data_IF_539710390340
#
_entry.id   IF_539710390340
#
_cell.length_a   1.000
_cell.length_b   1.000
_cell.length_c   1.000
_cell.angle_alpha   90.00
_cell.angle_beta   90.00
_cell.angle_gamma   90.00
#
_symmetry.space_group_name_H-M   'P 1'
#
loop_
_entity.id
_entity.type
_entity.pdbx_description
1 polymer ?
#
# COMPACT_ATOMS: atom_id res chain seq x y z
N UNK A 1 -7.15 4.40 24.96
CA UNK A 1 -8.07 3.88 23.72
C UNK A 1 -7.68 2.77 23.51
N UNK A 2 -7.93 1.61 23.29
CA UNK A 2 -7.55 0.21 23.20
C UNK A 2 -7.76 0.39 21.71
N UNK A 3 -6.95 -0.29 20.71
CA UNK A 3 -7.15 -0.02 19.14
C UNK A 3 -7.65 -1.61 18.91
N UNK A 4 -9.10 -1.93 18.59
CA UNK A 4 -9.60 -2.64 18.26
C UNK A 4 -9.94 -2.88 16.88
N UNK A 5 -9.95 -4.17 16.53
CA UNK A 5 -10.09 -4.34 15.51
C UNK A 5 -12.06 -4.93 15.22
N UNK A 6 -12.61 -4.49 13.84
CA UNK A 6 -13.76 -4.43 13.90
C UNK A 6 -14.58 -5.77 13.36
N UNK A 7 -15.20 -7.06 14.00
CA UNK A 7 -15.46 -8.13 13.10
C UNK A 7 -16.87 -7.31 12.88
N UNK A 8 -17.25 -7.63 11.73
CA UNK A 8 -19.03 -7.36 11.74
C UNK A 8 -18.95 -7.94 9.88
N UNK A 9 -19.80 -9.02 10.00
CA UNK A 9 -20.24 -9.58 8.84
C UNK A 9 -21.63 -8.92 8.19
N UNK A 10 -21.27 -7.71 6.96
CA UNK A 10 -22.37 -7.13 6.72
C UNK A 10 -22.66 -7.37 5.02
N UNK A 11 -23.78 -7.06 4.31
CA UNK A 11 -24.46 -7.56 3.03
C UNK A 11 -23.05 -6.95 2.05
N UNK A 12 -22.06 -6.02 1.86
CA UNK A 12 -21.42 -5.38 1.59
C UNK A 12 -19.96 -6.56 1.52
N UNK A 13 -19.38 -6.61 2.32
CA UNK A 13 -18.53 -7.90 2.88
C UNK A 13 -19.23 -9.31 1.95
N UNK A 14 -20.32 -10.06 2.23
CA UNK A 14 -20.90 -10.70 1.60
C UNK A 14 -20.88 -10.80 0.04
N UNK A 15 -21.23 -9.56 0.01
CA UNK A 15 -20.87 -9.19 -2.10
C UNK A 15 -19.75 -9.02 -2.32
N UNK A 16 -18.70 -8.06 -1.63
CA UNK A 16 -17.66 -8.43 -2.32
C UNK A 16 -16.87 -10.09 -2.44
N UNK A 17 -16.96 -10.69 -1.36
CA UNK A 17 -16.56 -12.06 -1.08
C UNK A 17 -16.93 -12.72 -2.35
N UNK A 18 -18.66 -12.05 -2.31
CA UNK A 18 -18.62 -13.16 -4.02
C UNK A 18 -18.12 -13.03 -5.51
N UNK A 19 -17.98 -11.58 -5.40
CA UNK A 19 -17.27 -11.00 -6.63
C UNK A 19 -15.92 -11.16 -7.00
N UNK A 20 -15.45 -11.28 -5.95
CA UNK A 20 -13.94 -11.42 -5.92
C UNK A 20 -14.15 -13.27 -6.33
N UNK A 21 -14.24 -13.70 -5.66
CA UNK A 21 -14.71 -15.20 -5.96
C UNK A 21 -15.44 -16.08 -7.81
N UNK A 22 -16.33 -15.32 -7.65
CA UNK A 22 -16.67 -15.10 -9.09
C UNK A 22 -15.80 -14.76 -10.54
N UNK A 23 -15.30 -13.53 -10.14
CA UNK A 23 -14.49 -12.83 -11.09
C UNK A 23 -12.62 -13.21 -10.81
N UNK A 24 -12.62 -14.31 -10.37
CA UNK A 24 -10.96 -15.21 -10.11
C UNK A 24 -10.25 -13.61 -9.89
N UNK A 25 -10.30 -12.50 -8.83
CA UNK A 25 -9.15 -11.94 -8.92
C UNK A 25 -8.75 -11.81 -7.52
N UNK A 26 -7.35 -12.09 -7.16
CA UNK A 26 -6.89 -11.95 -6.32
C UNK A 26 -6.74 -10.37 -5.29
N UNK A 27 -7.08 -10.44 -3.77
CA UNK A 27 -7.21 -9.52 -2.87
C UNK A 27 -5.82 -9.50 -1.64
N UNK A 28 -5.13 -8.43 -1.87
CA UNK A 28 -4.11 -8.55 -0.73
C UNK A 28 -4.66 -8.57 0.14
N UNK A 29 -6.10 -8.41 0.99
CA UNK A 29 -6.76 -8.27 2.16
C UNK A 29 -6.69 -10.06 2.68
N UNK A 30 -7.13 -10.95 1.51
CA UNK A 30 -7.57 -12.61 2.10
C UNK A 30 -5.80 -13.49 1.56
N UNK A 31 -4.86 -12.62 0.83
CA UNK A 31 -3.80 -13.23 0.56
C UNK A 31 -2.54 -12.75 1.67
N UNK A 32 -2.61 -11.66 2.36
CA UNK A 32 -1.93 -11.51 3.18
C UNK A 32 -2.53 -11.48 4.47
N UNK A 33 -3.57 -12.40 4.92
CA UNK A 33 -4.26 -12.49 6.25
C UNK A 33 -4.61 -10.89 6.65
N UNK A 34 -5.48 -10.38 6.17
CA UNK A 34 -5.58 -8.68 6.86
C UNK A 34 -6.65 -9.00 7.80
N UNK A 35 -6.24 -8.58 9.12
CA UNK A 35 -7.39 -8.85 9.97
C UNK A 35 -8.73 -7.84 10.02
N UNK A 36 -7.81 -6.85 9.26
CA UNK A 36 -9.51 -5.50 9.21
C UNK A 36 -10.24 -5.93 7.80
N UNK A 37 -10.13 -6.72 7.51
CA UNK A 37 -10.86 -7.35 5.64
C UNK A 37 -12.59 -6.94 6.15
N UNK A 38 -13.00 -7.47 7.31
CA UNK A 38 -14.44 -7.22 7.53
C UNK A 38 -14.72 -5.60 7.70
N UNK A 39 -14.00 -4.68 8.04
CA UNK A 39 -14.05 -3.57 8.04
C UNK A 39 -14.02 -2.95 7.13
N UNK A 40 -12.89 -2.80 6.12
CA UNK A 40 -12.45 -2.31 5.31
C UNK A 40 -13.59 -2.85 4.11
N UNK A 41 -13.66 -4.03 3.80
CA UNK A 41 -15.06 -4.22 2.71
C UNK A 41 -16.79 -3.93 3.28
N UNK A 42 -16.61 -4.22 4.72
CA UNK A 42 -17.94 -3.35 5.48
C UNK A 42 -18.42 -2.16 4.65
N UNK A 43 -16.82 -1.23 4.76
CA UNK A 43 -17.26 0.19 4.20
C UNK A 43 -16.92 0.87 2.73
N UNK A 44 -16.75 -0.02 2.06
CA UNK A 44 -16.94 -0.01 0.54
C UNK A 44 -15.32 0.38 0.13
N UNK A 45 -14.21 -0.40 0.93
CA UNK A 45 -13.07 0.27 0.46
C UNK A 45 -12.67 -1.54 -0.10
N UNK A 46 -11.68 -1.96 -1.12
CA UNK A 46 -10.97 -2.92 -1.37
C UNK A 46 -9.71 -3.21 -1.53
N UNK A 47 -9.16 -3.98 -1.62
CA UNK A 47 -7.70 -3.76 -2.61
C UNK A 47 -7.52 -4.52 -3.09
N UNK A 48 -7.72 -4.74 -4.44
CA UNK A 48 -7.12 -5.35 -5.12
C UNK A 48 -5.65 -5.94 -5.61
N UNK A 49 -4.89 -7.01 -5.41
CA UNK A 49 -3.76 -7.70 -6.06
C UNK A 49 -3.62 -7.78 -7.23
N UNK A 50 -3.45 -7.60 -8.30
CA UNK A 50 -2.70 -8.03 -9.63
C UNK A 50 -1.69 -8.49 -9.85
N UNK A 51 -1.56 -9.55 -11.32
CA UNK A 51 -0.94 -9.99 -11.84
C UNK A 51 -0.25 -11.19 -10.71
N UNK A 52 -1.75 -11.82 -10.15
CA UNK A 52 -1.88 -13.01 -9.58
C UNK A 52 -0.86 -12.99 -7.68
N UNK A 53 -1.00 -14.14 -7.22
CA UNK A 53 -0.51 -14.09 -5.64
C UNK A 53 0.80 -14.79 -5.51
N UNK A 54 1.64 -15.01 -6.53
CA UNK A 54 3.29 -15.43 -6.57
C UNK A 54 3.84 -14.54 -6.60
N UNK A 55 4.82 -14.23 -6.01
CA UNK A 55 5.58 -13.02 -5.51
C UNK A 55 7.32 -13.30 -6.33
N UNK A 56 8.02 -12.88 -6.94
CA UNK A 56 9.21 -13.04 -7.42
C UNK A 56 10.20 -12.94 -6.53
N UNK A 57 10.27 -12.14 -5.53
CA UNK A 57 11.15 -11.61 -4.39
C UNK A 57 10.93 -12.37 -3.16
N UNK A 58 11.67 -12.45 -2.09
CA UNK A 58 11.40 -13.06 -1.10
C UNK A 58 11.84 -11.78 0.68
N UNK A 59 10.91 -11.39 0.34
CA UNK A 59 10.55 -10.06 1.36
C UNK A 59 10.61 -10.82 2.77
N UNK A 60 10.99 -11.22 3.82
CA UNK A 60 11.09 -11.73 5.05
C UNK A 60 10.11 -11.60 6.28
N UNK A 61 9.65 -10.10 5.83
CA UNK A 61 8.56 -9.75 6.65
C UNK A 61 7.11 -10.38 5.80
N UNK A 62 7.15 -10.73 5.01
CA UNK A 62 5.64 -10.97 3.86
C UNK A 62 5.04 -12.68 3.33
N UNK A 63 3.94 -12.45 3.80
CA UNK A 63 3.31 -13.79 3.74
C UNK A 63 2.86 -14.22 2.32
N UNK A 64 2.59 -13.25 1.39
CA UNK A 64 3.15 -14.09 -0.17
C UNK A 64 3.75 -15.11 -0.76
N UNK A 65 2.80 -15.88 -1.58
CA UNK A 65 3.80 -16.90 -1.80
C UNK A 65 4.84 -16.73 -2.54
N UNK A 66 5.50 -17.39 -2.49
CA UNK A 66 7.27 -16.90 -3.17
C UNK A 66 7.55 -18.05 -4.17
N UNK A 67 7.51 -17.69 -5.65
CA UNK A 67 8.62 -18.22 -7.02
C UNK A 67 8.17 -18.28 -7.91
N UNK A 68 7.78 -18.69 -8.46
CA UNK A 68 7.09 -18.41 -10.52
C UNK A 68 5.43 -18.19 -10.61
N UNK A 69 5.86 -17.15 -11.20
CA UNK A 69 4.41 -16.77 -11.50
C UNK A 69 3.41 -17.38 -12.37
N UNK A 70 2.19 -17.21 -12.40
CA UNK A 70 1.91 -17.81 -13.73
C UNK A 70 1.85 -16.58 -14.74
N UNK A 71 1.05 -17.23 -15.81
CA UNK A 71 1.00 -16.00 -17.29
C UNK A 71 0.27 -14.88 -16.73
N UNK A 72 0.77 -13.69 -17.35
CA UNK A 72 -0.56 -12.32 -17.08
C UNK A 72 -2.03 -12.43 -17.45
N UNK A 73 -2.68 -12.18 -16.94
CA UNK A 73 -4.10 -12.26 -17.54
C UNK A 73 -4.16 -10.98 -18.33
N UNK A 74 -4.54 -11.43 -19.65
CA UNK A 74 -4.81 -9.86 -20.57
C UNK A 74 -6.43 -9.57 -19.99
N UNK A 75 -7.33 -10.33 -19.31
CA UNK A 75 -8.74 -10.00 -18.91
C UNK A 75 -8.56 -9.20 -17.69
N UNK A 76 -7.62 -8.85 -16.69
CA UNK A 76 -7.67 -8.95 -15.93
C UNK A 76 -7.89 -6.94 -15.35
N UNK A 77 -7.47 -6.00 -16.29
CA UNK A 77 -7.95 -4.90 -15.89
C UNK A 77 -9.58 -4.59 -16.12
N UNK A 78 -10.06 -5.29 -17.34
CA UNK A 78 -11.49 -5.53 -17.52
C UNK A 78 -12.29 -6.04 -15.88
N UNK A 79 -12.19 -7.26 -15.71
CA UNK A 79 -12.19 -7.90 -14.50
C UNK A 79 -12.28 -7.06 -13.40
N UNK A 80 -11.03 -6.36 -12.62
CA UNK A 80 -10.80 -5.57 -11.97
C UNK A 80 -11.99 -4.43 -12.15
N UNK A 81 -11.88 -3.37 -13.08
CA UNK A 81 -12.82 -2.65 -13.69
C UNK A 81 -13.96 -2.26 -13.25
N UNK A 82 -14.83 -3.89 -13.64
CA UNK A 82 -16.35 -4.57 -13.25
C UNK A 82 -16.52 -5.09 -12.08
N UNK A 83 -15.44 -5.35 -11.58
CA UNK A 83 -15.43 -5.78 -9.97
C UNK A 83 -15.85 -4.36 -9.00
N UNK A 84 -15.07 -3.42 -9.45
CA UNK A 84 -15.22 -1.91 -8.62
C UNK A 84 -16.60 -1.26 -8.69
N UNK A 85 -17.00 -1.37 -9.81
CA UNK A 85 -18.60 -1.02 -10.58
C UNK A 85 -19.56 -1.69 -9.88
N UNK A 86 -19.64 -3.71 -9.91
CA UNK A 86 -20.61 -4.28 -9.27
C UNK A 86 -20.60 -3.60 -7.63
N UNK A 87 -19.31 -4.01 -7.45
CA UNK A 87 -19.07 -3.37 -5.81
C UNK A 87 -19.75 -2.16 -5.64
N UNK A 88 -19.53 -0.85 -6.23
CA UNK A 88 -20.42 0.24 -5.85
C UNK A 88 -19.36 0.93 -5.01
N UNK A 89 -17.77 0.57 -5.40
CA UNK A 89 -16.93 1.21 -4.51
C UNK A 89 -16.49 2.71 -5.04
N UNK A 90 -16.38 3.68 -3.68
CA UNK A 90 -15.52 4.78 -4.46
C UNK A 90 -14.22 5.25 -3.98
N UNK A 91 -13.25 4.61 -3.49
CA UNK A 91 -12.00 3.93 -3.16
C UNK A 91 -11.69 2.69 -3.51
N UNK A 92 -10.99 2.62 -4.75
CA UNK A 92 -9.84 1.32 -4.57
C UNK A 92 -8.43 1.69 -4.67
N UNK A 93 -7.81 0.28 -3.86
CA UNK A 93 -6.44 -0.04 -3.91
C UNK A 93 -5.94 -0.84 -4.76
N UNK A 94 -5.10 -0.57 -5.78
CA UNK A 94 -4.83 -1.64 -6.66
C UNK A 94 -2.97 -1.51 -5.98
N UNK A 95 -2.53 -2.94 -5.73
CA UNK A 95 -1.17 -3.68 -5.96
C UNK A 95 -0.98 -4.66 -6.28
N UNK A 96 0.47 -5.33 -6.26
CA UNK A 96 0.63 -6.65 -7.00
C UNK A 96 1.55 -7.03 -6.29
N UNK A 97 2.11 -8.30 -6.50
CA UNK A 97 3.15 -9.10 -6.36
C UNK A 97 4.08 -8.25 -7.06
N UNK A 98 5.77 -8.37 -7.13
CA UNK A 98 6.85 -8.07 -7.65
C UNK A 98 6.95 -8.98 -8.73
N UNK A 99 7.04 -8.73 -10.10
CA UNK A 99 6.89 -9.90 -11.52
C UNK A 99 8.65 -9.57 -12.61
N UNK A 100 9.89 -9.62 -11.71
CA UNK A 100 10.53 -9.40 -11.86
C UNK A 100 10.83 -10.22 -13.21
N UNK A 101 9.70 -11.49 -13.50
CA UNK A 101 9.77 -11.96 -14.83
C UNK A 101 9.44 -11.15 -16.17
N UNK A 102 9.19 -9.95 -15.67
CA UNK A 102 8.08 -9.28 -16.75
C UNK A 102 9.28 -7.90 -17.39
N UNK A 103 9.74 -7.57 -18.58
CA UNK A 103 10.78 -7.09 -18.89
C UNK A 103 10.28 -5.24 -17.82
N UNK A 104 9.69 -4.72 -17.83
CA UNK A 104 8.96 -3.57 -17.37
C UNK A 104 8.33 -4.02 -15.50
N UNK A 105 8.47 -4.95 -15.53
CA UNK A 105 8.07 -5.32 -13.80
C UNK A 105 6.76 -5.18 -13.61
N UNK A 106 5.19 -5.53 -14.74
CA UNK A 106 4.61 -5.34 -14.48
C UNK A 106 4.10 -3.52 -14.64
N UNK A 107 4.58 -2.66 -14.83
CA UNK A 107 4.33 -1.00 -14.73
C UNK A 107 3.11 -1.03 -15.90
N UNK A 108 3.13 -1.24 -17.35
CA UNK A 108 2.28 -1.50 -18.12
C UNK A 108 0.97 -2.04 -17.83
N UNK A 109 0.58 -2.65 -17.06
CA UNK A 109 -0.18 -3.78 -16.60
C UNK A 109 -1.03 -2.69 -15.92
N UNK A 110 -0.18 -2.04 -14.57
CA UNK A 110 -0.77 -1.47 -13.72
C UNK A 110 -1.39 -0.26 -13.91
N UNK A 111 -1.01 0.40 -14.99
CA UNK A 111 -1.90 1.15 -16.01
C UNK A 111 -2.62 1.03 -16.71
N UNK A 112 -3.07 -0.16 -17.07
CA UNK A 112 -3.86 -0.74 -17.69
C UNK A 112 -5.00 -0.66 -17.07
N UNK A 113 -5.19 -1.61 -15.59
CA UNK A 113 -6.10 -1.47 -14.51
C UNK A 113 -6.17 -0.12 -14.45
N UNK A 114 -5.47 0.95 -13.77
CA UNK A 114 -6.18 2.03 -13.58
C UNK A 114 -6.82 2.94 -14.58
N UNK A 115 -6.27 2.69 -16.07
CA UNK A 115 -6.97 3.20 -16.83
C UNK A 115 -8.60 2.30 -17.23
N UNK A 116 -8.85 1.37 -16.93
CA UNK A 116 -9.70 0.46 -17.47
C UNK A 116 -10.86 0.88 -16.25
N UNK A 117 -10.54 0.88 -14.73
CA UNK A 117 -11.34 1.23 -13.62
C UNK A 117 -12.05 2.67 -14.07
N UNK A 118 -10.68 3.33 -14.11
CA UNK A 118 -11.50 5.39 -14.21
C UNK A 118 -12.49 5.40 -15.79
N UNK A 119 -11.95 4.70 -16.93
CA UNK A 119 -13.03 5.11 -18.00
C UNK A 119 -14.38 4.46 -17.51
N UNK A 120 -14.71 3.05 -16.90
CA UNK A 120 -15.84 2.13 -16.24
C UNK A 120 -16.11 2.76 -15.13
N UNK A 121 -15.42 3.56 -14.03
CA UNK A 121 -15.50 4.40 -13.46
C UNK A 121 -15.08 5.65 -12.53
N UNK A 122 -15.35 6.66 -13.47
CA UNK A 122 -14.82 7.77 -13.61
C UNK A 122 -14.79 8.49 -12.02
N UNK A 123 -15.24 8.56 -11.39
CA UNK A 123 -15.72 9.13 -9.71
C UNK A 123 -14.97 8.67 -9.18
N UNK A 124 -14.30 7.06 -9.41
CA UNK A 124 -13.56 6.90 -8.29
C UNK A 124 -12.37 7.10 -7.53
N UNK A 125 -11.91 7.28 -6.63
CA UNK A 125 -10.44 7.70 -6.50
C UNK A 125 -10.01 6.23 -6.50
N UNK A 126 -8.53 5.91 -7.17
CA UNK A 126 -7.57 5.48 -7.47
C UNK A 126 -6.39 5.39 -6.64
N UNK A 127 -5.73 4.37 -5.94
CA UNK A 127 -4.56 4.21 -5.03
C UNK A 127 -4.08 3.17 -5.67
N UNK A 128 -2.46 3.65 -6.16
CA UNK A 128 -1.88 2.38 -6.32
C UNK A 128 -0.86 2.11 -5.20
N UNK A 129 -0.52 1.06 -4.65
CA UNK A 129 0.45 0.63 -3.76
C UNK A 129 1.62 -0.09 -4.79
N UNK A 130 2.84 0.18 -5.52
CA UNK A 130 3.31 0.22 -6.45
C UNK A 130 4.82 -0.69 -5.84
N UNK A 131 5.09 -1.93 -6.51
CA UNK A 131 6.64 -2.64 -6.11
C UNK A 131 7.41 -1.20 -6.63
N UNK A 132 9.00 -1.83 -6.63
CA UNK A 132 10.07 -0.47 -6.72
C UNK A 132 10.31 -0.25 -8.04
N UNK A 133 9.83 -1.37 -9.14
CA UNK A 133 10.65 -1.53 -10.50
C UNK A 133 11.81 -1.34 -10.90
N UNK A 134 13.02 -1.72 -10.02
CA UNK A 134 14.04 -1.67 -9.57
C UNK A 134 14.27 -0.44 -9.78
N UNK A 135 13.53 1.04 -9.21
CA UNK A 135 14.50 2.06 -9.46
C UNK A 135 13.86 2.83 -10.85
N UNK A 136 13.51 2.32 -11.60
CA UNK A 136 13.13 2.36 -13.65
C UNK A 136 12.74 3.69 -12.92
N UNK A 137 12.76 4.94 -13.30
CA UNK A 137 12.07 6.35 -13.35
C UNK A 137 10.70 6.22 -14.68
N UNK A 138 10.72 5.84 -16.00
CA UNK A 138 10.12 6.10 -16.72
C UNK A 138 8.86 4.61 -16.69
N UNK A 139 9.19 3.95 -15.79
CA UNK A 139 7.96 2.81 -15.41
C UNK A 139 7.54 3.15 -14.37
N UNK A 140 7.75 4.15 -13.12
CA UNK A 140 7.00 5.39 -12.34
C UNK A 140 6.20 6.14 -12.80
N UNK A 141 6.64 6.69 -13.86
CA UNK A 141 6.13 7.96 -14.88
C UNK A 141 4.86 7.40 -15.94
N UNK A 142 4.91 5.95 -15.97
CA UNK A 142 4.07 5.30 -16.62
C UNK A 142 2.80 4.88 -15.94
N UNK A 143 3.03 4.57 -14.59
CA UNK A 143 1.94 4.48 -14.10
C UNK A 143 1.29 5.58 -13.19
N UNK A 144 2.41 6.65 -13.45
CA UNK A 144 1.24 8.13 -12.80
C UNK A 144 0.76 8.40 -13.52
N UNK A 145 1.09 8.51 -15.31
CA UNK A 145 0.51 8.94 -16.29
C UNK A 145 -0.91 7.93 -16.46
N UNK A 146 -1.51 7.08 -15.47
CA UNK A 146 -2.71 6.32 -15.85
C UNK A 146 -3.36 7.01 -15.46
N UNK A 147 -3.36 8.50 -14.55
CA UNK A 147 -4.63 8.95 -14.12
C UNK A 147 -4.87 8.55 -12.53
N UNK A 148 -4.05 8.13 -12.13
CA UNK A 148 -4.05 7.58 -10.92
C UNK A 148 -3.88 8.76 -9.18
N UNK A 149 -4.61 8.83 -8.60
CA UNK A 149 -5.10 9.98 -7.88
C UNK A 149 -4.01 9.91 -6.31
N UNK A 150 -3.15 7.92 -6.19
CA UNK A 150 -2.28 8.44 -4.38
C UNK A 150 -1.59 7.40 -5.27
N UNK A 151 -0.16 7.82 -5.39
CA UNK A 151 1.01 7.00 -5.64
C UNK A 151 1.40 6.41 -4.20
N UNK A 152 1.29 5.12 -3.88
CA UNK A 152 2.36 4.41 -2.90
C UNK A 152 3.40 3.40 -2.91
N UNK A 153 4.21 3.85 -2.51
CA UNK A 153 5.48 2.78 -2.69
C UNK A 153 5.99 2.70 -0.85
N UNK A 154 6.01 1.31 -0.49
CA UNK A 154 6.10 1.53 0.71
C UNK A 154 7.69 1.34 1.27
N UNK A 155 8.75 1.74 2.06
CA UNK A 155 9.97 1.11 2.60
C UNK A 155 10.29 0.51 3.69
N UNK A 156 8.21 0.07 4.26
CA UNK A 156 8.59 -1.16 5.10
C UNK A 156 9.53 -1.01 6.30
N UNK A 157 10.50 -0.81 6.04
CA UNK A 157 11.38 -1.07 7.32
C UNK A 157 12.77 0.43 7.24
N UNK A 158 13.50 0.93 8.55
CA UNK A 158 14.71 1.50 8.62
C UNK A 158 15.84 1.06 7.66
N UNK A 159 16.73 1.86 7.27
CA UNK A 159 17.79 2.14 6.59
C UNK A 159 18.05 0.80 6.58
N UNK A 160 19.15 0.80 7.99
CA UNK A 160 19.99 -0.31 8.71
C UNK A 160 19.02 -2.21 8.23
N UNK A 161 17.96 -1.70 8.65
CA UNK A 161 17.36 -3.09 8.44
C UNK A 161 16.49 -3.46 7.09
N UNK A 162 16.53 -2.59 6.06
CA UNK A 162 16.39 -3.14 4.81
C UNK A 162 17.08 -4.21 4.30
N UNK A 163 18.11 -4.56 4.49
CA UNK A 163 19.06 -5.72 3.76
C UNK A 163 18.62 -6.93 4.69
N UNK A 164 17.87 -6.90 6.36
CA UNK A 164 17.52 -7.79 6.54
C UNK A 164 16.15 -8.18 6.55
N UNK A 165 15.37 -7.24 6.22
CA UNK A 165 13.84 -7.54 5.81
C UNK A 165 13.58 -7.67 4.43
N UNK A 166 13.84 -6.66 4.08
CA UNK A 166 13.30 -7.01 2.29
C UNK A 166 14.41 -7.68 1.40
N UNK A 167 13.93 -8.35 0.49
CA UNK A 167 14.16 -8.62 -0.29
C UNK A 167 16.04 -7.69 -1.35
N UNK A 168 17.12 -8.46 -1.27
CA UNK A 168 18.25 -8.10 -1.26
C UNK A 168 18.07 -6.47 -2.96
N UNK A 169 16.68 -7.21 -3.76
CA UNK A 169 16.62 -6.35 -5.15
C UNK A 169 16.20 -4.75 -4.69
N UNK A 170 15.27 -4.65 -3.54
CA UNK A 170 14.63 -3.66 -2.70
C UNK A 170 15.99 -2.86 -1.72
N UNK A 171 16.26 -2.00 -2.26
CA UNK A 171 17.17 -0.90 -1.31
C UNK A 171 16.43 0.18 -0.56
N UNK A 172 16.80 0.62 0.17
CA UNK A 172 15.94 1.35 1.10
C UNK A 172 15.78 3.18 0.09
N UNK A 173 17.51 3.28 -0.49
CA UNK A 173 17.56 4.38 -1.45
C UNK A 173 16.73 4.28 -2.83
N UNK A 174 16.63 3.06 -3.44
CA UNK A 174 15.92 2.61 -4.22
C UNK A 174 14.25 3.27 -4.24
N UNK A 175 13.94 2.67 -2.94
CA UNK A 175 12.47 3.26 -2.53
C UNK A 175 12.32 4.53 -2.39
N UNK A 176 13.35 5.40 -1.69
CA UNK A 176 13.23 6.53 -2.04
C UNK A 176 12.93 7.51 -3.25
N UNK A 177 13.55 7.05 -4.08
CA UNK A 177 14.11 7.44 -5.53
C UNK A 177 12.70 7.30 -6.05
N UNK A 178 11.98 6.05 -5.87
CA UNK A 178 10.77 5.60 -6.68
C UNK A 178 9.52 6.80 -6.03
N UNK A 179 9.74 7.05 -5.17
CA UNK A 179 8.70 8.01 -4.41
C UNK A 179 9.51 9.37 -4.67
N UNK A 180 10.33 9.75 -5.06
CA UNK A 180 11.15 10.90 -5.96
C UNK A 180 10.10 11.12 -7.03
N UNK A 181 10.46 10.06 -8.12
CA UNK A 181 9.86 9.92 -9.43
C UNK A 181 8.24 10.69 -9.31
N UNK A 182 7.81 9.85 -8.28
CA UNK A 182 6.50 10.50 -8.05
C UNK A 182 6.10 11.71 -8.25
N UNK A 183 5.66 12.64 -9.47
CA UNK A 183 5.41 13.51 -9.40
C UNK A 183 3.57 14.18 -9.25
N UNK A 184 3.26 15.06 -8.52
CA UNK A 184 2.10 15.55 -9.44
C UNK A 184 1.03 14.57 -8.42
N UNK A 185 1.17 13.87 -7.53
CA UNK A 185 0.15 12.75 -7.41
C UNK A 185 0.67 12.82 -5.61
N UNK A 186 -0.91 12.54 -5.06
CA UNK A 186 -0.16 12.34 -3.47
C UNK A 186 0.42 11.48 -3.17
N UNK A 187 1.43 11.42 -2.75
CA UNK A 187 2.24 10.23 -1.88
C UNK A 187 2.23 9.70 -1.10
N UNK A 188 1.98 8.66 -0.99
CA UNK A 188 2.13 7.57 0.64
C UNK A 188 3.18 6.35 0.69
N UNK A 189 3.32 6.28 1.83
CA UNK A 189 4.21 5.10 2.28
C UNK A 189 4.41 4.50 3.93
N UNK A 190 4.85 3.60 4.45
CA UNK A 190 4.70 3.14 5.43
C UNK A 190 5.69 2.39 5.86
N UNK A 191 6.24 2.51 7.07
CA UNK A 191 6.84 2.19 8.21
C UNK A 191 6.13 0.73 9.36
N UNK A 192 6.58 -0.70 9.06
CA UNK A 192 6.09 -1.39 9.65
C UNK A 192 7.59 -1.41 11.36
N UNK A 193 6.66 -1.13 12.32
CA UNK A 193 7.56 -1.23 13.88
C UNK A 193 7.65 -2.39 14.93
N UNK A 194 8.28 -2.75 15.07
CA UNK A 194 8.86 -3.40 15.91
C UNK A 194 9.45 -4.79 15.13
N UNK A 195 10.37 -4.57 14.37
CA UNK A 195 11.25 -5.10 13.78
C UNK A 195 12.95 -5.09 13.94
N UNK A 196 12.96 -4.46 14.67
CA UNK A 196 14.27 -4.19 15.85
C UNK A 196 15.10 -2.68 15.29
N UNK A 197 14.31 -1.94 15.44
CA UNK A 197 14.48 -0.23 14.93
C UNK A 197 14.52 0.05 16.04
N UNK A 198 15.59 1.04 16.24
CA UNK A 198 15.57 1.92 17.38
C UNK A 198 14.35 3.37 16.94
N UNK A 199 13.87 4.04 17.94
CA UNK A 199 13.19 6.01 17.49
C UNK A 199 13.81 6.35 17.05
N UNK A 200 15.43 6.78 16.84
CA UNK A 200 16.03 7.49 16.27
C UNK A 200 16.44 7.70 14.56
N UNK A 201 16.30 5.97 14.50
CA UNK A 201 16.03 5.38 12.74
C UNK A 201 14.60 5.56 12.55
N UNK A 202 13.72 5.57 12.67
CA UNK A 202 12.54 5.55 12.94
C UNK A 202 12.10 6.72 12.18
N UNK A 203 12.73 7.76 12.78
CA UNK A 203 12.45 9.34 12.98
C UNK A 203 13.06 10.06 11.88
N UNK A 204 14.60 9.31 11.53
CA UNK A 204 15.17 9.69 10.31
C UNK A 204 13.98 9.08 9.28
N UNK A 205 14.16 7.79 9.37
CA UNK A 205 13.34 7.58 8.19
C UNK A 205 11.85 7.85 8.15
N UNK A 206 11.29 8.90 8.82
CA UNK A 206 10.29 9.90 8.65
C UNK A 206 11.00 11.26 7.74
N UNK A 207 12.08 11.37 8.21
CA UNK A 207 12.52 12.62 7.63
C UNK A 207 12.85 12.36 6.19
N UNK A 208 13.27 11.49 6.03
CA UNK A 208 13.67 10.66 4.40
C UNK A 208 12.41 11.03 3.57
N UNK A 209 11.59 9.91 4.22
CA UNK A 209 10.01 10.04 3.60
C UNK A 209 9.93 11.73 3.28
N UNK A 210 10.09 12.52 4.31
CA UNK A 210 9.51 13.75 4.30
C UNK A 210 9.81 14.65 3.08
N UNK A 211 11.40 13.92 2.75
CA UNK A 211 12.44 15.53 1.94
C UNK A 211 12.06 14.60 0.34
N UNK A 212 11.52 13.39 -0.09
CA UNK A 212 10.93 13.22 -0.98
C UNK A 212 9.55 13.07 -1.37
N UNK A 213 8.85 14.05 -0.79
CA UNK A 213 7.62 14.50 -0.89
C UNK A 213 6.38 13.46 0.00
N UNK A 214 6.48 12.61 0.70
CA UNK A 214 5.24 11.63 1.34
C UNK A 214 4.51 12.26 1.84
N UNK A 215 3.11 12.42 1.37
CA UNK A 215 1.92 13.15 1.68
C UNK A 215 1.32 12.46 3.23
N UNK A 216 1.62 10.87 3.03
CA UNK A 216 0.48 10.33 3.54
C UNK A 216 1.37 9.30 4.45
N UNK A 217 1.57 9.02 6.12
CA UNK A 217 2.73 8.03 5.94
C UNK A 217 1.50 7.14 7.21
N UNK A 218 1.86 5.73 6.73
CA UNK A 218 1.08 4.65 7.66
C UNK A 218 2.45 4.32 8.54
N UNK A 219 2.19 4.12 9.65
CA UNK A 219 2.77 3.52 11.08
C UNK A 219 2.19 2.38 11.66
N UNK A 220 2.46 1.05 11.28
CA UNK A 220 1.74 -0.05 11.90
C UNK A 220 2.92 -0.86 12.42
N UNK A 221 1.85 -2.10 13.52
CA UNK A 221 3.07 -3.04 13.96
C UNK A 221 3.21 -4.22 12.75
N UNK A 222 4.56 -4.40 13.04
CA UNK A 222 4.51 -5.97 12.32
C UNK A 222 4.54 -6.87 12.94
N UNK A 223 3.37 -7.49 12.35
CA UNK A 223 2.32 -8.69 12.87
C UNK A 223 2.98 -10.21 11.90
N UNK A 224 3.45 -10.62 13.14
CA UNK A 224 4.18 -11.81 12.18
C UNK A 224 3.24 -12.70 11.86
N UNK A 225 3.42 -13.19 10.14
CA UNK A 225 2.16 -13.86 9.90
C UNK A 225 2.37 -15.72 10.12
N UNK A 226 3.50 -16.26 10.19
CA UNK A 226 3.49 -17.43 10.70
C UNK A 226 4.98 -17.82 11.29
N UNK A 227 5.80 -19.06 11.13
CA UNK A 227 7.08 -19.29 12.17
C UNK A 227 8.03 -19.06 10.87
N UNK A 228 7.88 -18.79 9.87
CA UNK A 228 8.89 -18.82 8.63
C UNK A 228 9.80 -17.19 8.10
N UNK A 229 8.30 -16.30 9.05
CA UNK A 229 8.98 -15.14 8.76
C UNK A 229 9.60 -14.63 10.19
N UNK A 230 10.80 -13.30 9.76
CA UNK A 230 11.17 -12.53 11.12
C UNK A 230 10.25 -12.48 12.73
N UNK A 231 11.05 -12.47 13.20
CA UNK A 231 10.17 -12.29 14.74
C UNK A 231 10.01 -10.80 14.66
N UNK A 232 9.27 -10.80 15.71
CA UNK A 232 8.60 -9.56 16.33
C UNK A 232 9.63 -9.25 17.13
N UNK A 233 9.92 -8.17 17.33
CA UNK A 233 11.27 -7.51 18.25
C UNK A 233 10.75 -6.84 19.33
N UNK A 234 9.86 -5.97 18.78
CA UNK A 234 9.01 -5.31 19.86
C UNK A 234 7.65 -4.78 19.66
N UNK A 235 6.97 -4.56 20.73
CA UNK A 235 5.61 -4.60 20.27
C UNK A 235 5.28 -3.09 20.51
N UNK A 236 5.00 -2.14 20.60
CA UNK A 236 4.61 -0.88 20.62
C UNK A 236 3.42 -0.68 21.34
N UNK A 237 3.54 0.22 22.49
CA UNK A 237 2.00 0.65 22.81
C UNK A 237 1.53 1.50 22.97
N UNK A 238 0.65 2.14 22.79
CA UNK A 238 -0.46 2.97 21.89
C UNK A 238 -0.08 4.75 22.72
N UNK A 239 0.94 5.15 23.63
CA UNK A 239 1.68 6.01 24.06
C UNK A 239 2.89 6.39 23.03
N UNK A 240 3.57 5.09 22.67
CA UNK A 240 4.52 5.26 21.45
C UNK A 240 4.15 5.66 20.44
N UNK A 241 3.03 5.00 19.95
CA UNK A 241 2.01 5.31 18.70
C UNK A 241 2.06 6.85 18.39
N UNK A 242 1.32 7.30 19.71
CA UNK A 242 1.13 9.02 19.89
C UNK A 242 1.93 9.46 19.68
N UNK A 243 3.19 9.06 20.03
CA UNK A 243 4.34 10.17 20.40
C UNK A 243 4.79 10.51 18.59
N UNK A 244 5.51 9.08 17.96
CA UNK A 244 5.05 8.90 17.09
C UNK A 244 4.47 9.97 15.86
N UNK A 245 2.84 10.06 16.11
CA UNK A 245 2.50 11.01 15.36
C UNK A 245 2.79 12.10 15.47
N UNK A 246 2.64 12.32 16.35
CA UNK A 246 3.49 13.80 16.77
C UNK A 246 4.37 14.59 16.27
N UNK A 247 5.17 13.05 16.23
CA UNK A 247 6.46 13.59 15.41
C UNK A 247 6.77 13.63 14.01
N UNK A 248 5.62 13.16 13.31
CA UNK A 248 5.14 12.96 12.02
C UNK A 248 4.97 14.09 11.42
N UNK A 249 3.51 14.18 12.30
CA UNK A 249 2.85 16.01 11.86
C UNK A 249 3.72 17.03 11.90
N UNK A 250 4.97 16.78 13.28
CA UNK A 250 5.95 18.14 13.53
C UNK A 250 6.64 18.22 12.00
N UNK A 251 6.98 16.96 11.53
CA UNK A 251 7.88 17.05 10.26
C UNK A 251 7.38 17.47 8.91
N UNK A 252 5.42 17.66 9.26
CA UNK A 252 4.92 18.06 7.85
C UNK A 252 4.04 17.01 7.16
N UNK A 253 4.13 16.24 7.52
CA UNK A 253 3.00 14.86 6.96
C UNK A 253 1.94 15.56 6.92
N UNK A 254 1.10 15.12 5.56
CA UNK A 254 -0.45 15.69 5.82
C UNK A 254 -1.12 15.32 6.25
N UNK A 255 -1.14 13.87 6.22
CA UNK A 255 -2.61 13.03 7.44
C UNK A 255 -1.14 11.72 7.96
N UNK A 256 -1.30 11.21 9.25
CA UNK A 256 -0.43 9.99 9.54
C UNK A 256 -1.04 9.17 10.16
N UNK A 257 -1.19 8.05 10.07
CA UNK A 257 -2.27 6.47 10.59
C UNK A 257 -1.05 5.94 11.49
N UNK A 258 -1.41 6.13 12.54
CA UNK A 258 -0.34 5.37 13.44
C UNK A 258 -1.39 4.48 14.08
N UNK A 259 -1.46 2.94 13.86
CA UNK A 259 -1.99 2.52 15.28
C UNK A 259 -1.49 0.97 14.59
N UNK A 260 -1.78 0.24 15.66
CA UNK A 260 -1.01 -1.30 15.53
C UNK A 260 -1.79 -2.33 14.77
N UNK A 261 -2.76 -2.07 14.60
CA UNK A 261 -3.16 -3.10 13.46
C UNK A 261 -3.50 -2.28 11.95
N UNK A 262 -2.93 -1.43 12.05
CA UNK A 262 -3.47 -0.37 10.28
C UNK A 262 -2.13 -1.49 9.46
N UNK A 263 -2.94 -0.86 8.13
CA UNK A 263 -2.02 -1.19 6.79
C UNK A 263 -1.58 -0.47 6.20
N UNK A 264 -1.20 -0.76 4.90
CA UNK A 264 -1.11 0.77 3.87
C UNK A 264 -2.40 1.21 3.52
N UNK A 265 -3.37 -0.26 2.90
CA UNK A 265 -4.79 0.29 2.65
C UNK A 265 -5.86 0.79 3.78
N UNK A 266 -5.63 0.64 4.93
CA UNK A 266 -6.24 0.73 5.98
C UNK A 266 -6.63 2.17 6.05
N UNK A 267 -8.59 2.44 6.08
CA UNK A 267 -8.59 4.05 5.53
C UNK A 267 -8.60 4.47 4.15
N UNK A 268 -7.63 4.58 4.00
CA UNK A 268 -6.73 4.67 2.44
C UNK A 268 -7.91 6.19 2.36
N UNK A 269 -8.79 5.85 1.82
CA UNK A 269 -9.90 6.83 1.73
C UNK A 269 -9.94 8.18 2.31
N UNK A 270 -10.00 7.88 3.87
CA UNK A 270 -10.44 8.91 4.89
C UNK A 270 -8.68 9.30 4.77
N UNK A 271 -7.87 8.68 4.54
CA UNK A 271 -6.64 9.86 4.79
C UNK A 271 -6.27 10.60 3.44
N UNK A 272 -6.66 9.88 2.22
CA UNK A 272 -6.48 10.68 0.99
C UNK A 272 -7.69 12.33 1.64
N UNK A 273 -8.61 11.87 1.85
CA UNK A 273 -9.42 13.59 1.65
C UNK A 273 -9.21 14.21 2.70
N UNK A 274 -8.75 13.73 3.75
CA UNK A 274 -7.87 14.64 4.83
C UNK A 274 -6.53 15.47 4.77
N UNK A 275 -5.65 14.45 4.04
CA UNK A 275 -4.32 15.15 3.14
C UNK A 275 -4.67 15.77 2.31
N UNK A 276 -5.72 15.76 1.05
CA UNK A 276 -5.71 16.83 0.28
C UNK A 276 -6.79 18.24 0.83
N UNK A 277 -7.08 18.30 1.89
CA UNK A 277 -7.78 18.95 2.71
C UNK A 277 -6.76 19.83 3.53
N UNK A 278 -5.43 19.54 3.70
CA UNK A 278 -4.62 20.17 4.39
C UNK A 278 -3.29 20.32 3.39
N UNK A 279 -3.55 19.99 2.32
CA UNK A 279 -2.12 20.19 0.98
C UNK A 279 -2.67 21.37 0.51
N UNK A 280 -4.21 21.38 -0.06
CA UNK A 280 -5.28 22.80 -0.35
C UNK A 280 -5.02 24.08 0.80
N UNK A 281 -4.42 23.57 1.78
CA UNK A 281 -4.50 24.70 2.90
C UNK A 281 -2.90 25.22 2.78
N UNK A 282 -2.01 24.73 2.38
CA UNK A 282 -0.82 24.82 2.47
C UNK A 282 0.02 24.79 0.95
N UNK A 283 -0.86 25.65 0.27
CA UNK A 283 -0.39 25.90 -0.94
C UNK A 283 0.57 24.54 -1.81
N UNK A 284 0.66 23.99 -1.49
CA UNK A 284 1.92 22.99 -1.87
C UNK A 284 1.54 22.73 -3.56
N UNK A 285 0.52 22.63 -4.32
CA UNK A 285 0.53 22.29 -5.51
C UNK A 285 -0.08 23.19 -6.33
N UNK A 286 0.10 24.67 -5.71
CA UNK A 286 -0.07 26.48 -6.62
C UNK A 286 0.91 26.51 -7.67
#
# INVERSE_FOLDING_TARGET
MKSEVVVRINENFKKLSRIVSEKGISTVCEEALCPNIMECWGSGTATFMIMGDICTRGCRFCYVKKGKPVLLDHEEPIKVAEAVREMGLDYVVITSVDRDDLADGGASHFSQVVKAVKEMNPDVIVEVLTPDFMGNKELVEKVIGSGVDVFAHNVETVRSLTPLVRDARASYEQSLRVLSYAKNVVKKSSILLGLGESLEEVVETMKDLRNVGVDILVLSQYMRPSIKQLEVKKRYNMEEYKELEKIAYSLGFSYVVALPHARTSYRAKEAYLRAMANVKNNNRWS
#
